data_IF_918671516328
#
_entry.id   IF_918671516328
#
_cell.length_a   1.000
_cell.length_b   1.000
_cell.length_c   1.000
_cell.angle_alpha   90.00
_cell.angle_beta   90.00
_cell.angle_gamma   90.00
#
_symmetry.space_group_name_H-M   'P 1'
#
loop_
_entity.id
_entity.type
_entity.pdbx_description
1 polymer ?
#
# COMPACT_ATOMS: atom_id res chain seq x y z
N UNK A 1 -31.10 -32.46 12.36
CA UNK A 1 -31.35 -31.94 11.03
C UNK A 1 -30.66 -32.09 10.14
N UNK A 2 -29.94 -32.94 9.07
CA UNK A 2 -29.35 -33.50 8.56
C UNK A 2 -28.89 -32.68 6.99
N UNK A 3 -27.88 -31.57 7.67
CA UNK A 3 -27.21 -30.98 6.19
C UNK A 3 -26.67 -31.93 4.82
N UNK A 4 -27.64 -32.55 4.23
CA UNK A 4 -26.94 -32.67 3.06
C UNK A 4 -26.26 -31.95 2.38
N UNK A 5 -24.58 -32.22 2.48
CA UNK A 5 -23.97 -32.05 1.22
C UNK A 5 -24.50 -31.95 0.30
N UNK A 6 -24.49 -32.07 -0.99
CA UNK A 6 -24.67 -31.83 -2.34
C UNK A 6 -23.41 -31.30 -2.58
N UNK A 7 -22.63 -32.10 -3.16
CA UNK A 7 -21.38 -31.31 -3.74
C UNK A 7 -21.78 -31.69 -5.58
N UNK A 8 -21.73 -30.74 -6.00
CA UNK A 8 -22.02 -30.72 -7.92
C UNK A 8 -20.48 -30.32 -7.56
N UNK A 9 -19.64 -31.71 -8.22
CA UNK A 9 -18.24 -32.39 -8.66
C UNK A 9 -18.65 -32.09 -10.62
N UNK A 10 -18.74 -30.68 -10.85
CA UNK A 10 -18.40 -30.25 -12.26
C UNK A 10 -16.92 -30.73 -12.98
N UNK A 11 -16.56 -31.59 -13.06
CA UNK A 11 -15.36 -31.40 -13.96
C UNK A 11 -13.77 -31.18 -13.15
N UNK A 12 -12.98 -33.03 -13.18
CA UNK A 12 -12.10 -32.58 -12.19
C UNK A 12 -11.52 -33.10 -13.75
N UNK A 13 -10.55 -32.60 -14.74
CA UNK A 13 -9.56 -32.98 -15.72
C UNK A 13 -8.38 -33.90 -14.71
N UNK A 14 -7.92 -34.65 -14.71
CA UNK A 14 -6.97 -35.28 -14.04
C UNK A 14 -5.88 -35.71 -15.43
N UNK A 15 -4.46 -34.60 -15.02
CA UNK A 15 -3.23 -35.13 -15.96
C UNK A 15 -2.63 -35.52 -15.32
N UNK A 16 -2.01 -36.99 -15.24
CA UNK A 16 -1.11 -37.53 -14.43
C UNK A 16 0.28 -36.98 -14.85
N UNK A 17 1.15 -36.92 -13.94
CA UNK A 17 2.76 -36.49 -14.15
C UNK A 17 3.50 -36.87 -12.89
N UNK A 18 4.32 -37.58 -13.00
CA UNK A 18 5.32 -38.25 -12.22
C UNK A 18 5.99 -37.69 -10.88
N UNK A 19 5.91 -38.42 -10.00
CA UNK A 19 6.57 -37.67 -8.49
C UNK A 19 7.56 -37.08 -8.67
N UNK A 20 6.96 -36.18 -8.30
CA UNK A 20 7.33 -34.66 -7.39
C UNK A 20 5.71 -34.34 -6.54
N UNK A 21 6.19 -33.01 -5.75
CA UNK A 21 4.70 -33.04 -5.02
C UNK A 21 3.94 -32.22 -5.78
N UNK A 22 2.46 -32.93 -6.07
CA UNK A 22 1.45 -32.14 -6.95
C UNK A 22 0.77 -31.02 -5.82
N UNK A 23 1.09 -29.91 -5.77
CA UNK A 23 0.33 -28.90 -5.67
C UNK A 23 -1.42 -28.83 -6.35
N UNK A 24 -2.26 -28.91 -5.41
CA UNK A 24 -3.65 -29.00 -5.81
C UNK A 24 -4.21 -28.00 -5.25
N UNK A 25 -4.74 -26.88 -5.91
CA UNK A 25 -5.52 -25.26 -5.62
C UNK A 25 -6.81 -25.48 -6.10
N UNK A 26 -7.42 -25.49 -5.37
CA UNK A 26 -8.92 -24.97 -4.99
C UNK A 26 -9.46 -23.80 -4.04
N UNK A 27 -10.51 -23.40 -5.14
CA UNK A 27 -11.17 -22.04 -4.86
C UNK A 27 -12.39 -22.29 -4.68
N UNK A 28 -12.96 -21.37 -3.82
CA UNK A 28 -14.40 -21.68 -3.49
C UNK A 28 -15.20 -19.96 -3.64
N UNK A 29 -15.74 -19.79 -4.63
CA UNK A 29 -16.30 -18.35 -5.00
C UNK A 29 -17.85 -18.62 -4.61
N UNK A 30 -18.72 -19.20 -4.54
CA UNK A 30 -19.84 -19.39 -4.50
C UNK A 30 -20.03 -19.02 -2.48
N UNK A 31 -20.84 -17.96 -2.69
CA UNK A 31 -21.36 -17.58 -1.53
C UNK A 31 -22.68 -18.55 -0.45
N UNK A 32 -22.41 -19.05 0.31
CA UNK A 32 -23.09 -20.02 1.39
C UNK A 32 -24.33 -18.77 1.89
N UNK A 33 -24.38 -17.40 2.77
CA UNK A 33 -25.02 -16.65 3.63
C UNK A 33 -25.61 -15.83 2.60
N UNK A 34 -25.39 -15.59 1.04
CA UNK A 34 -26.26 -14.53 -0.13
C UNK A 34 -26.20 -15.50 -1.10
N UNK A 35 -27.33 -14.47 -1.67
CA UNK A 35 -26.88 -15.15 -3.14
C UNK A 35 -26.12 -14.36 -3.99
N UNK A 36 -25.64 -14.80 -4.92
CA UNK A 36 -23.84 -14.78 -6.03
C UNK A 36 -24.71 -13.64 -6.87
N UNK A 37 -23.66 -12.73 -6.80
CA UNK A 37 -23.79 -11.40 -7.36
C UNK A 37 -24.81 -10.23 -6.52
N UNK A 38 -24.01 -10.23 -5.02
CA UNK A 38 -25.45 -8.92 -4.39
C UNK A 38 -24.55 -8.17 -4.80
N UNK A 39 -25.67 -7.10 -4.95
CA UNK A 39 -25.15 -5.58 -5.68
C UNK A 39 -24.28 -4.54 -3.98
N UNK A 40 -24.54 -4.97 -2.68
CA UNK A 40 -24.09 -4.54 -1.59
C UNK A 40 -22.76 -5.06 -1.63
N UNK A 41 -22.46 -6.25 -1.60
CA UNK A 41 -21.11 -7.37 -1.53
C UNK A 41 -20.35 -6.15 -2.94
N UNK A 42 -20.82 -6.28 -3.75
CA UNK A 42 -20.16 -5.74 -4.71
C UNK A 42 -19.42 -4.10 -4.21
N UNK A 43 -21.00 -3.54 -4.44
CA UNK A 43 -20.31 -2.25 -3.89
C UNK A 43 -19.33 -1.87 -2.25
N UNK A 44 -19.21 -2.95 -1.78
CA UNK A 44 -18.66 -2.66 -0.38
C UNK A 44 -16.45 -3.17 -0.81
N UNK A 45 -17.18 -4.63 -1.48
CA UNK A 45 -15.83 -4.71 -2.25
C UNK A 45 -14.95 -3.88 -2.99
N UNK A 46 -15.73 -3.07 -3.74
CA UNK A 46 -15.46 -2.02 -4.65
C UNK A 46 -14.85 -1.02 -3.90
N UNK A 47 -15.82 -0.28 -2.59
CA UNK A 47 -15.08 0.66 -1.87
C UNK A 47 -14.07 0.56 -1.20
N UNK A 48 -14.03 -0.72 -0.75
CA UNK A 48 -12.47 -1.06 0.20
C UNK A 48 -11.66 -1.49 -1.05
N UNK A 49 -11.93 -1.57 -1.77
CA UNK A 49 -11.05 -1.66 -2.92
C UNK A 49 -10.02 -3.26 -2.50
N UNK A 50 -10.89 -4.14 -2.72
CA UNK A 50 -10.54 -5.28 -2.27
C UNK A 50 -10.42 -6.43 -3.36
N UNK A 51 -10.73 -5.95 -4.74
CA UNK A 51 -9.86 -6.13 -5.92
C UNK A 51 -8.69 -5.82 -6.35
N UNK A 52 -8.15 -7.25 -6.08
CA UNK A 52 -6.35 -6.74 -6.07
C UNK A 52 -5.89 -7.61 -6.96
N UNK A 53 -6.53 -8.35 -7.45
CA UNK A 53 -5.42 -9.33 -8.39
C UNK A 53 -5.99 -8.97 -10.48
N UNK A 54 -6.83 -7.91 -10.36
CA UNK A 54 -7.45 -7.71 -11.61
C UNK A 54 -6.61 -6.44 -11.78
N UNK A 55 -6.49 -5.37 -10.85
CA UNK A 55 -5.86 -3.80 -11.34
C UNK A 55 -4.13 -4.21 -11.35
N UNK A 56 -3.73 -5.44 -11.10
CA UNK A 56 -1.99 -5.17 -11.08
C UNK A 56 -1.61 -5.97 -12.31
N UNK A 57 -2.53 -6.73 -13.04
CA UNK A 57 -2.39 -7.60 -14.14
C UNK A 57 -3.15 -7.09 -15.72
N UNK A 58 -3.66 -5.77 -15.16
CA UNK A 58 -4.32 -5.17 -16.28
C UNK A 58 -3.56 -3.52 -16.73
N UNK A 59 -2.57 -3.80 -16.38
CA UNK A 59 -1.51 -2.78 -17.24
C UNK A 59 -0.62 -3.59 -18.16
N UNK A 60 -1.49 -3.40 -19.54
CA UNK A 60 -0.37 -4.20 -20.32
C UNK A 60 1.02 -3.75 -20.41
N UNK A 61 1.79 -4.45 -20.40
CA UNK A 61 3.28 -4.24 -21.08
C UNK A 61 3.04 -4.81 -22.40
N UNK A 62 2.57 -3.76 -22.67
CA UNK A 62 2.33 -3.60 -24.25
C UNK A 62 3.67 -2.99 -24.79
N UNK A 63 3.74 -4.01 -25.81
CA UNK A 63 5.28 -4.05 -26.41
C UNK A 63 6.79 -5.09 -25.85
N UNK A 64 6.66 -6.54 -26.12
CA UNK A 64 7.33 -7.22 -26.58
C UNK A 64 8.32 -6.19 -26.76
N UNK A 65 9.86 -5.93 -26.09
CA UNK A 65 10.80 -5.00 -26.03
C UNK A 65 10.95 -4.38 -25.40
N UNK A 66 10.39 -3.57 -24.32
CA UNK A 66 10.60 -2.47 -23.12
C UNK A 66 10.66 -3.23 -22.03
N UNK A 67 11.95 -3.96 -21.71
CA UNK A 67 12.49 -4.47 -20.51
C UNK A 67 12.33 -3.10 -19.48
N UNK A 68 11.33 -3.21 -18.47
CA UNK A 68 11.00 -2.26 -17.23
C UNK A 68 12.20 -1.32 -17.28
N UNK A 69 11.96 0.47 -16.96
CA UNK A 69 11.83 1.26 -17.22
C UNK A 69 13.13 1.66 -16.55
N UNK A 70 14.51 1.98 -16.49
CA UNK A 70 15.46 2.13 -15.74
C UNK A 70 15.20 2.88 -14.44
N UNK A 71 15.50 2.27 -13.27
CA UNK A 71 14.80 3.57 -12.29
C UNK A 71 15.50 4.49 -11.77
N UNK A 72 16.57 4.76 -12.56
CA UNK A 72 17.34 6.53 -12.69
C UNK A 72 16.00 7.80 -13.38
N UNK A 73 15.42 6.78 -14.65
CA UNK A 73 14.09 7.49 -15.23
C UNK A 73 12.77 7.79 -13.79
N UNK A 74 12.60 7.26 -13.32
CA UNK A 74 11.74 6.58 -12.44
C UNK A 74 11.66 8.24 -11.31
N UNK A 75 10.51 8.58 -10.97
CA UNK A 75 10.45 9.88 -10.15
C UNK A 75 9.03 9.30 -9.19
N UNK A 76 9.60 9.72 -7.74
CA UNK A 76 8.93 10.22 -6.95
C UNK A 76 8.19 11.06 -6.68
N UNK A 77 7.25 10.75 -6.66
CA UNK A 77 5.76 11.94 -6.57
C UNK A 77 5.14 11.84 -4.69
N UNK A 78 4.51 12.95 -4.74
CA UNK A 78 4.19 13.21 -3.46
C UNK A 78 2.69 13.39 -3.64
N UNK A 79 1.93 12.21 -3.24
CA UNK A 79 -0.23 12.00 -3.48
C UNK A 79 -0.49 12.68 -2.34
N UNK A 80 -1.08 14.04 -3.07
CA UNK A 80 -2.26 14.68 -2.44
C UNK A 80 -3.59 13.60 -1.79
N UNK A 81 -3.54 13.61 -1.12
CA UNK A 81 -4.79 12.73 -0.01
C UNK A 81 -5.75 12.97 -0.47
N UNK A 82 -6.44 14.29 -0.26
CA UNK A 82 -7.85 15.18 -0.64
C UNK A 82 -7.99 14.53 -2.12
N UNK A 83 -6.87 14.20 -3.23
CA UNK A 83 -7.43 14.34 -4.58
C UNK A 83 -7.69 12.69 -4.68
N UNK A 84 -6.73 12.04 -3.69
CA UNK A 84 -7.08 10.47 -4.21
C UNK A 84 -8.34 9.98 -3.55
N UNK A 85 -8.51 10.56 -2.20
CA UNK A 85 -10.51 10.26 -2.18
C UNK A 85 -11.35 11.15 -2.75
N UNK A 86 -11.22 11.70 -4.02
CA UNK A 86 -12.18 12.56 -4.54
C UNK A 86 -13.43 11.55 -4.97
N UNK A 87 -12.94 10.53 -4.60
CA UNK A 87 -13.92 9.33 -5.39
C UNK A 87 -14.39 10.15 -7.59
N UNK A 88 -13.14 10.02 -8.00
CA UNK A 88 -12.88 10.14 -9.20
C UNK A 88 -12.26 8.79 -10.54
N UNK A 89 -13.30 8.68 -11.19
CA UNK A 89 -13.23 7.52 -12.04
C UNK A 89 -11.35 7.03 -11.59
N UNK A 90 -10.71 8.20 -12.18
CA UNK A 90 -9.29 7.97 -12.46
C UNK A 90 -8.57 7.87 -10.82
N UNK A 91 -9.08 8.43 -10.07
CA UNK A 91 -8.29 8.55 -8.61
C UNK A 91 -8.81 7.41 -7.64
N UNK A 92 -9.68 6.96 -8.16
CA UNK A 92 -10.46 5.51 -7.77
C UNK A 92 -9.19 4.27 -8.52
N UNK A 93 -9.42 4.63 -9.99
CA UNK A 93 -8.64 3.42 -10.42
C UNK A 93 -7.21 3.66 -9.74
N UNK A 94 -6.35 4.76 -9.47
CA UNK A 94 -5.09 4.66 -9.30
C UNK A 94 -5.25 4.38 -7.71
N UNK A 95 -6.13 4.39 -6.54
CA UNK A 95 -6.56 3.98 -5.21
C UNK A 95 -6.67 2.71 -5.35
N UNK A 96 -7.11 1.68 -6.08
CA UNK A 96 -7.09 0.31 -6.59
C UNK A 96 -5.74 -0.02 -6.73
N UNK A 97 -5.01 0.35 -7.86
CA UNK A 97 -3.66 0.11 -7.62
C UNK A 97 -3.08 -0.13 -6.44
N UNK A 98 -3.04 1.40 -5.66
CA UNK A 98 -2.26 1.64 -4.58
C UNK A 98 -2.62 0.65 -3.70
N UNK A 99 -3.97 -0.04 -3.28
CA UNK A 99 -4.38 -0.73 -2.24
C UNK A 99 -3.98 -2.15 -2.77
N UNK A 100 -4.04 -2.68 -3.85
CA UNK A 100 -3.38 -3.82 -4.52
C UNK A 100 -2.66 -4.08 -4.51
N UNK A 101 -1.35 -3.02 -4.70
CA UNK A 101 0.32 -3.14 -4.25
C UNK A 101 0.56 -2.96 -2.67
N UNK A 102 -0.15 -2.53 -1.74
CA UNK A 102 0.07 -2.46 -0.76
C UNK A 102 -0.75 -4.23 -0.01
N UNK A 103 -1.49 -4.98 -0.74
CA UNK A 103 -1.91 -6.23 -0.64
C UNK A 103 -1.21 -7.07 -0.69
N UNK A 104 -0.33 -7.08 -1.88
CA UNK A 104 0.31 -8.28 -2.83
C UNK A 104 1.75 -7.84 -1.94
N UNK A 105 2.08 -6.84 -1.22
CA UNK A 105 3.60 -6.33 -0.61
C UNK A 105 3.30 -7.27 0.90
N UNK A 106 2.54 -6.66 1.73
CA UNK A 106 2.60 -6.87 3.13
C UNK A 106 1.74 -8.38 2.89
N UNK A 107 2.46 -9.50 4.30
CA UNK A 107 1.79 -10.63 4.78
C UNK A 107 0.51 -10.37 5.29
N UNK A 108 0.09 -9.22 5.69
CA UNK A 108 -0.90 -8.97 6.59
C UNK A 108 -1.86 -7.65 6.82
N UNK A 109 -3.45 -7.77 5.96
CA UNK A 109 -3.39 -5.96 5.73
C UNK A 109 -5.41 -6.64 6.53
N UNK A 110 -5.35 -4.65 7.08
CA UNK A 110 -6.62 -4.70 7.87
C UNK A 110 -7.79 -3.55 7.15
N UNK A 111 -8.69 -4.37 5.98
CA UNK A 111 -9.33 -2.80 6.11
C UNK A 111 -9.37 -1.05 6.62
N UNK A 112 -9.03 -1.65 8.15
CA UNK A 112 -8.78 -0.31 8.51
C UNK A 112 -7.22 0.32 8.38
N UNK A 113 -7.22 -0.12 7.65
CA UNK A 113 -5.29 0.46 6.90
C UNK A 113 -5.87 1.29 5.86
N UNK A 114 -7.03 1.46 5.01
CA UNK A 114 -7.61 2.29 4.50
C UNK A 114 -7.74 3.52 5.42
N UNK A 115 -8.69 3.59 5.95
CA UNK A 115 -9.34 4.44 6.96
C UNK A 115 -8.05 4.74 7.54
N UNK A 116 -7.27 4.72 8.18
CA UNK A 116 -5.92 5.42 8.58
C UNK A 116 -5.47 6.09 8.31
N UNK A 117 -5.43 5.45 6.63
CA UNK A 117 -4.50 6.53 5.53
C UNK A 117 -5.73 7.61 5.07
N UNK A 118 -6.58 7.84 5.55
CA UNK A 118 -7.22 8.65 4.65
C UNK A 118 -7.69 9.65 6.00
N UNK A 119 -7.88 9.25 7.18
CA UNK A 119 -8.50 9.96 8.66
C UNK A 119 -6.95 10.72 9.37
N UNK A 120 -5.80 10.09 9.22
CA UNK A 120 -4.53 10.87 9.96
C UNK A 120 -3.15 11.99 9.50
N UNK A 121 -3.24 12.88 9.71
CA UNK A 121 -2.75 13.74 8.66
C UNK A 121 -1.71 13.67 8.65
N UNK A 122 -0.88 13.17 9.90
CA UNK A 122 0.45 12.90 9.75
C UNK A 122 1.10 11.39 8.57
N UNK A 123 -0.30 11.37 7.71
CA UNK A 123 0.42 9.90 7.15
C UNK A 123 0.52 10.62 5.85
N UNK A 124 1.53 10.34 5.06
CA UNK A 124 2.12 11.38 3.91
C UNK A 124 2.39 9.78 2.82
N UNK A 125 2.13 10.01 1.72
CA UNK A 125 1.65 8.94 0.67
C UNK A 125 2.95 9.54 -0.70
N UNK A 126 3.97 8.63 -0.67
CA UNK A 126 4.66 8.81 -2.10
C UNK A 126 4.38 7.87 -2.89
N UNK A 127 4.17 7.61 -4.06
CA UNK A 127 4.67 6.46 -5.03
C UNK A 127 5.80 6.86 -6.16
N UNK A 128 6.23 5.94 -6.62
CA UNK A 128 7.41 6.02 -7.72
C UNK A 128 6.46 5.30 -8.58
N UNK A 129 6.42 6.26 -9.61
CA UNK A 129 5.82 6.21 -11.18
C UNK A 129 6.61 6.40 -12.25
N UNK A 130 6.41 5.17 -13.26
CA UNK A 130 7.11 5.02 -14.26
C UNK A 130 7.15 6.32 -15.32
N UNK A 131 7.92 6.70 -15.91
CA UNK A 131 7.85 7.93 -16.73
C UNK A 131 6.83 7.75 -18.08
N UNK A 132 5.76 8.81 -17.29
CA UNK A 132 4.26 9.12 -18.05
C UNK A 132 4.05 10.15 -18.79
N UNK A 133 3.18 10.18 -19.55
CA UNK A 133 3.02 11.37 -20.45
C UNK A 133 1.05 12.09 -19.90
N UNK A 134 1.77 13.05 -19.47
CA UNK A 134 0.28 13.92 -18.90
C UNK A 134 -0.94 13.60 -19.90
N UNK A 135 -0.37 14.00 -21.17
CA UNK A 135 -1.39 14.12 -22.11
C UNK A 135 -2.08 13.04 -22.47
N UNK A 136 -2.05 11.66 -22.39
CA UNK A 136 -2.17 10.18 -22.95
C UNK A 136 -3.37 10.25 -21.73
N UNK A 137 -4.32 10.99 -20.84
CA UNK A 137 -5.35 10.42 -20.29
C UNK A 137 -5.09 9.52 -19.76
N UNK A 138 -4.21 8.35 -19.83
CA UNK A 138 -3.92 7.12 -18.75
C UNK A 138 -3.56 7.19 -17.51
N UNK A 139 -3.73 6.38 -16.78
CA UNK A 139 -3.53 6.43 -15.46
C UNK A 139 -2.05 5.67 -15.32
N UNK A 140 -1.48 6.29 -14.31
CA UNK A 140 0.18 6.15 -14.54
C UNK A 140 0.24 4.79 -13.67
N UNK A 141 1.59 4.09 -14.22
CA UNK A 141 1.66 2.26 -13.61
C UNK A 141 2.67 3.12 -12.04
N UNK A 142 2.17 2.49 -11.35
CA UNK A 142 2.75 2.50 -9.69
C UNK A 142 3.59 1.22 -9.89
N UNK A 143 5.20 1.75 -9.36
CA UNK A 143 5.92 0.30 -9.44
C UNK A 143 6.56 0.04 -7.84
N UNK A 144 6.14 1.33 -7.11
CA UNK A 144 6.65 1.33 -5.39
C UNK A 144 5.98 2.57 -5.07
N UNK A 145 5.24 2.37 -3.90
CA UNK A 145 4.57 3.04 -2.88
C UNK A 145 5.72 3.11 -1.34
N UNK A 146 5.53 4.53 -0.98
CA UNK A 146 6.15 4.55 0.26
C UNK A 146 5.12 5.24 1.22
N UNK A 147 4.73 4.67 2.44
CA UNK A 147 3.86 5.35 3.48
C UNK A 147 5.17 6.17 4.86
N UNK A 148 4.62 7.13 4.70
CA UNK A 148 5.69 7.62 6.15
C UNK A 148 4.90 8.75 6.51
N UNK A 149 4.73 8.39 8.14
CA UNK A 149 4.07 9.11 9.30
C UNK A 149 4.90 9.83 9.81
N UNK A 150 5.11 11.48 10.17
CA UNK A 150 5.36 12.14 10.86
C UNK A 150 5.45 12.23 11.99
N UNK A 151 6.66 12.05 13.21
CA UNK A 151 6.11 11.53 14.34
C UNK A 151 7.39 13.08 15.16
N UNK A 152 6.73 12.59 16.45
CA UNK A 152 7.39 13.30 17.07
C UNK A 152 7.21 15.43 17.37
N UNK A 153 7.82 15.88 18.04
CA UNK A 153 7.10 17.06 18.72
C UNK A 153 6.26 17.21 20.12
N UNK A 154 6.51 15.78 20.81
CA UNK A 154 5.81 15.77 21.91
C UNK A 154 6.32 16.78 22.95
N UNK A 155 5.15 16.87 23.55
CA UNK A 155 5.70 18.49 24.93
C UNK A 155 6.06 16.92 25.94
N UNK A 156 7.26 17.50 26.94
CA UNK A 156 8.39 16.73 27.75
C UNK A 156 7.51 16.34 28.47
N UNK A 157 6.39 17.82 29.12
CA UNK A 157 5.57 16.73 29.84
C UNK A 157 4.79 16.08 30.15
N UNK A 158 4.78 15.58 28.82
CA UNK A 158 3.57 14.42 28.43
C UNK A 158 4.27 13.42 28.75
N UNK A 159 5.55 13.45 28.23
CA UNK A 159 6.37 12.18 27.72
C UNK A 159 6.36 12.17 29.56
N UNK A 160 6.85 12.78 30.35
CA UNK A 160 7.05 12.29 31.79
C UNK A 160 5.97 11.79 32.61
N UNK A 161 4.69 12.54 32.16
CA UNK A 161 3.70 11.52 32.59
C UNK A 161 3.36 10.02 32.48
N UNK A 162 3.91 9.94 30.79
CA UNK A 162 3.50 8.56 30.49
C UNK A 162 4.59 7.85 31.00
N UNK A 163 6.05 8.15 31.06
CA UNK A 163 7.02 7.53 31.81
C UNK A 163 6.31 7.32 32.99
N UNK A 164 5.91 8.16 34.05
CA UNK A 164 6.04 7.89 35.56
C UNK A 164 4.63 6.56 35.31
N UNK A 165 3.82 6.69 34.49
CA UNK A 165 2.34 5.79 34.78
C UNK A 165 2.68 4.99 33.78
N UNK A 166 3.53 4.36 32.82
CA UNK A 166 3.84 3.15 32.02
C UNK A 166 3.08 3.29 30.52
N UNK A 167 1.99 4.83 30.26
CA UNK A 167 1.65 4.71 29.74
C UNK A 167 1.69 5.05 27.83
N UNK A 168 1.40 4.23 27.64
CA UNK A 168 1.25 4.82 25.77
C UNK A 168 0.30 5.64 24.84
N UNK A 169 0.48 6.46 24.82
CA UNK A 169 -0.82 6.86 24.01
C UNK A 169 -1.06 6.55 22.40
N UNK A 170 -1.77 6.43 21.90
CA UNK A 170 -2.07 5.85 20.57
C UNK A 170 -1.29 6.93 19.62
N UNK A 171 -0.66 6.52 18.83
CA UNK A 171 0.28 7.49 18.16
C UNK A 171 2.05 7.43 18.03
N UNK A 172 3.03 8.13 17.74
CA UNK A 172 4.33 8.46 18.14
C UNK A 172 5.05 7.18 18.25
N UNK A 173 4.97 5.93 17.89
CA UNK A 173 5.31 5.06 18.33
C UNK A 173 6.91 4.88 18.70
N UNK A 174 7.93 5.89 17.76
CA UNK A 174 9.67 5.66 17.77
C UNK A 174 9.31 6.41 19.24
N UNK A 175 8.89 8.04 18.86
CA UNK A 175 9.45 8.84 20.63
C UNK A 175 9.04 7.90 21.74
N UNK A 176 7.68 7.42 21.89
CA UNK A 176 7.41 6.81 22.96
C UNK A 176 8.20 5.54 23.27
N UNK A 177 8.46 4.78 22.33
CA UNK A 177 9.34 3.95 22.69
C UNK A 177 10.80 4.00 23.07
N UNK A 178 11.50 4.51 22.74
CA UNK A 178 13.04 5.39 22.82
C UNK A 178 12.71 5.96 24.40
N UNK A 179 11.94 7.54 24.21
CA UNK A 179 11.66 8.20 25.36
C UNK A 179 11.69 7.15 26.76
N UNK A 180 10.99 6.03 27.13
CA UNK A 180 11.07 4.63 27.99
C UNK A 180 11.92 3.94 27.83
N UNK A 181 12.02 2.89 26.30
CA UNK A 181 13.36 2.56 26.99
C UNK A 181 15.08 3.46 27.49
N UNK A 182 15.00 4.29 27.42
CA UNK A 182 16.21 5.06 27.58
C UNK A 182 16.20 5.99 28.51
N UNK A 183 14.95 6.25 29.10
CA UNK A 183 14.62 6.84 30.38
C UNK A 183 14.80 8.30 30.27
N UNK A 184 14.79 8.62 28.58
CA UNK A 184 15.51 9.97 27.98
C UNK A 184 14.19 10.79 27.49
N UNK A 185 13.29 11.47 27.90
CA UNK A 185 12.45 12.79 27.54
C UNK A 185 12.51 14.15 26.65
N UNK A 186 14.02 14.25 26.17
CA UNK A 186 14.30 14.51 25.11
C UNK A 186 14.26 14.45 23.72
N UNK A 187 14.00 13.01 24.08
CA UNK A 187 13.99 12.24 22.47
C UNK A 187 12.53 12.33 21.68
N UNK A 188 11.67 12.74 22.81
CA UNK A 188 10.23 13.41 22.30
C UNK A 188 10.33 14.67 21.58
N UNK A 189 10.45 15.69 22.15
CA UNK A 189 10.69 16.92 21.15
C UNK A 189 11.23 16.62 20.03
N UNK A 190 12.16 15.59 19.60
CA UNK A 190 12.74 15.34 18.14
C UNK A 190 11.35 15.21 17.29
N UNK A 191 11.84 15.91 15.92
CA UNK A 191 10.87 15.43 15.08
C UNK A 191 11.53 14.56 13.78
N UNK A 192 10.71 14.08 13.67
CA UNK A 192 11.21 12.54 12.44
C UNK A 192 10.04 12.24 11.37
N UNK A 193 10.41 11.24 10.82
CA UNK A 193 9.47 10.58 9.59
C UNK A 193 9.62 9.16 9.84
N UNK A 194 8.91 8.41 10.20
CA UNK A 194 9.01 6.75 10.20
C UNK A 194 8.07 6.21 8.88
N UNK A 195 8.74 5.65 8.08
CA UNK A 195 8.15 4.58 6.97
C UNK A 195 8.11 3.76 7.60
N UNK A 196 6.43 3.78 7.61
CA UNK A 196 5.48 2.54 7.77
C UNK A 196 5.23 1.60 6.96
N UNK A 197 5.17 1.15 5.83
CA UNK A 197 5.25 0.63 4.30
C UNK A 197 6.12 0.99 2.93
N UNK A 198 6.65 -0.17 2.93
CA UNK A 198 7.88 -0.13 1.45
C UNK A 198 6.62 -1.32 0.54
N UNK A 199 5.90 -0.37 -0.18
CA UNK A 199 5.15 -1.76 -1.01
C UNK A 199 5.53 -1.55 -2.49
N UNK A 200 6.66 -2.52 -3.11
CA UNK A 200 7.32 -3.11 -4.01
C UNK A 200 6.78 -4.16 -4.93
N UNK A 201 5.93 -3.49 -6.13
CA UNK A 201 5.32 -4.44 -6.91
C UNK A 201 6.01 -5.67 -7.52
N UNK A 202 5.31 -7.06 -7.07
CA UNK A 202 5.70 -8.57 -6.76
C UNK A 202 6.81 -8.55 -8.15
N UNK A 203 6.29 -8.45 -9.50
CA UNK A 203 7.37 -8.77 -10.63
C UNK A 203 8.24 -7.45 -11.20
N UNK A 204 8.57 -6.62 -10.08
CA UNK A 204 9.80 -5.85 -10.46
C UNK A 204 10.66 -5.45 -9.01
N UNK A 205 9.99 -6.69 -8.44
CA UNK A 205 11.16 -7.38 -7.26
C UNK A 205 12.41 -7.41 -7.05
N UNK A 206 13.96 -7.03 -6.62
CA UNK A 206 15.04 -7.61 -7.14
C UNK A 206 15.64 -6.07 -8.26
N UNK A 207 14.99 -5.22 -8.76
CA UNK A 207 15.62 -4.81 -9.75
C UNK A 207 15.61 -3.36 -9.34
N UNK A 208 15.93 -3.43 -7.78
CA UNK A 208 16.15 -1.82 -7.41
C UNK A 208 15.67 -0.40 -7.02
N UNK A 209 14.05 -0.66 -7.38
CA UNK A 209 12.75 0.33 -7.10
C UNK A 209 12.63 1.11 -6.32
N UNK A 210 12.81 0.07 -5.01
CA UNK A 210 12.91 -0.01 -3.80
C UNK A 210 13.86 1.09 -3.27
N UNK A 211 14.91 0.70 -3.48
CA UNK A 211 16.36 1.91 -3.36
C UNK A 211 16.33 2.92 -3.84
N UNK A 212 15.96 3.32 -4.78
CA UNK A 212 15.64 4.38 -5.70
C UNK A 212 14.87 4.93 -4.88
N UNK A 213 13.56 4.89 -4.82
CA UNK A 213 12.58 5.58 -4.25
C UNK A 213 13.20 6.05 -2.45
N UNK A 214 13.67 5.24 -1.90
CA UNK A 214 14.33 5.60 -0.47
C UNK A 214 15.52 6.67 -0.68
N UNK A 215 16.26 6.69 -1.97
CA UNK A 215 17.19 7.81 -1.76
C UNK A 215 16.32 9.04 -2.88
N UNK A 216 15.48 8.72 -2.99
CA UNK A 216 14.78 9.95 -3.09
C UNK A 216 14.19 10.78 -2.41
N UNK A 217 13.20 9.79 -1.13
CA UNK A 217 12.59 10.12 -0.43
C UNK A 217 13.43 10.77 0.80
N UNK A 218 14.99 10.40 0.78
CA UNK A 218 15.68 10.88 1.88
C UNK A 218 16.18 12.33 1.16
N UNK A 219 16.68 12.27 -0.46
CA UNK A 219 16.75 13.43 -0.60
C UNK A 219 15.60 14.46 -0.26
N UNK A 220 14.00 14.55 -0.71
CA UNK A 220 13.52 15.00 -0.31
C UNK A 220 13.27 15.73 1.29
N UNK A 221 13.66 14.68 1.84
CA UNK A 221 13.55 15.75 3.40
C UNK A 221 14.96 16.18 3.66
N UNK A 222 15.66 15.91 3.33
CA UNK A 222 17.07 16.42 3.70
C UNK A 222 17.14 17.62 2.31
N UNK A 223 16.20 18.04 1.72
CA UNK A 223 15.97 19.44 1.44
C UNK A 223 16.99 19.58 -0.32
N UNK A 224 17.43 18.58 -0.99
CA UNK A 224 17.85 18.10 -2.05
C UNK A 224 17.33 17.98 -3.09
N UNK A 225 16.44 17.92 -3.27
CA UNK A 225 15.42 17.66 -4.57
C UNK A 225 14.06 18.76 -4.73
N UNK A 226 14.67 19.84 -5.51
CA UNK A 226 14.08 21.31 -5.62
C UNK A 226 12.43 20.55 -5.53
N UNK A 227 11.56 21.43 -5.10
CA UNK A 227 10.31 21.09 -4.42
C UNK A 227 9.28 21.45 -6.33
N UNK A 228 9.72 21.51 -6.88
CA UNK A 228 9.12 21.66 -8.03
C UNK A 228 9.07 20.13 -9.44
N UNK A 229 9.51 19.37 -8.54
CA UNK A 229 9.20 18.25 -9.72
C UNK A 229 7.92 17.29 -8.58
N UNK A 230 8.03 17.69 -7.87
CA UNK A 230 6.82 17.31 -7.05
C UNK A 230 5.39 17.65 -7.01
N UNK A 231 5.19 18.82 -7.47
CA UNK A 231 4.08 20.06 -7.56
C UNK A 231 2.53 19.36 -8.12
N UNK A 232 2.68 18.47 -9.09
CA UNK A 232 2.01 18.42 -9.70
C UNK A 232 1.96 17.11 -11.03
N UNK A 233 0.80 16.03 -10.07
CA UNK A 233 0.22 15.15 -9.98
C UNK A 233 -0.70 14.42 -9.06
N UNK A 234 -1.87 15.12 -10.00
CA UNK A 234 -3.40 14.99 -8.94
C UNK A 234 -3.61 15.81 -7.77
#
# INVERSE_FOLDING_TARGET
MWIKLYFALSSIFFFSVNSSRVLFEVSLDEAIRYASGDPIEKWLHDLLCLDCGNNLLSSPITTIGDRYPPPDRCQLFYINRDTLFAYHKSTEAFLHRLMGLYVASHYKNSPNDLQMLSDAPAHHIFALLTPYDPHSGRVPVILCVLQVCLEGKINQDIVMRGLSRGIRESGDLIPWTVSQQFCEAKFGELSGARIIRIAVHPDYQNLGYGSRALKLLRGYYAGKVVRYLFSRFL
#
